data_IF_528119646513
#
_entry.id   IF_528119646513
#
_cell.length_a   1.000
_cell.length_b   1.000
_cell.length_c   1.000
_cell.angle_alpha   90.00
_cell.angle_beta   90.00
_cell.angle_gamma   90.00
#
_symmetry.space_group_name_H-M   'P 1'
#
loop_
_entity.id
_entity.type
_entity.pdbx_description
1 polymer ?
2 polymer ?
3 polymer ?
4 non-polymer ?
5 non-polymer ?
6 non-polymer ?
7 water ?
#
# COMPACT_ATOMS: atom_id res chain seq x y z
N UNK A 7 -17.82 5.19 6.15
CA UNK A 7 -18.12 5.71 7.54
C UNK A 7 -17.51 4.80 8.60
N UNK A 8 -17.34 3.53 8.24
CA UNK A 8 -16.75 2.54 9.11
C UNK A 8 -15.29 2.25 8.69
N UNK A 9 -14.71 3.13 7.88
CA UNK A 9 -13.36 2.91 7.38
C UNK A 9 -12.29 2.83 8.49
N UNK A 10 -11.26 2.04 8.27
CA UNK A 10 -10.08 2.00 9.14
C UNK A 10 -10.26 1.34 10.47
N UNK A 11 -11.39 0.64 10.65
CA UNK A 11 -11.68 -0.12 11.88
C UNK A 11 -11.71 -1.56 11.47
N UNK A 12 -10.79 -2.34 12.02
CA UNK A 12 -10.64 -3.74 11.61
C UNK A 12 -11.56 -4.65 12.40
N UNK A 13 -12.32 -5.50 11.70
CA UNK A 13 -13.23 -6.41 12.42
C UNK A 13 -12.52 -7.25 13.49
N UNK A 14 -11.30 -7.71 13.22
CA UNK A 14 -10.59 -8.58 14.17
C UNK A 14 -9.76 -7.84 15.21
N UNK A 15 -9.77 -6.51 15.12
CA UNK A 15 -9.00 -5.73 16.05
C UNK A 15 -9.87 -4.64 16.67
N UNK A 16 -9.89 -3.44 16.08
CA UNK A 16 -10.65 -2.35 16.66
C UNK A 16 -12.10 -2.71 17.00
N UNK A 17 -12.77 -3.40 16.09
CA UNK A 17 -14.18 -3.72 16.24
C UNK A 17 -14.42 -4.63 17.47
N UNK A 18 -13.45 -5.47 17.80
CA UNK A 18 -13.50 -6.37 18.97
C UNK A 18 -12.66 -5.84 20.11
N UNK A 19 -12.10 -4.63 19.97
CA UNK A 19 -11.16 -4.08 20.97
C UNK A 19 -10.00 -5.03 21.29
N UNK A 20 -9.40 -5.60 20.24
CA UNK A 20 -8.15 -6.31 20.39
C UNK A 20 -7.04 -5.49 19.69
N UNK A 21 -5.82 -5.58 20.18
CA UNK A 21 -4.71 -4.87 19.57
C UNK A 21 -3.77 -5.84 18.93
N UNK A 22 -3.19 -5.44 17.79
CA UNK A 22 -2.19 -6.28 17.15
C UNK A 22 -0.89 -6.11 17.90
N UNK A 23 0.06 -6.98 17.60
CA UNK A 23 1.33 -7.04 18.32
C UNK A 23 2.23 -5.82 18.24
N UNK A 24 2.09 -4.97 17.21
CA UNK A 24 3.03 -3.85 17.13
C UNK A 24 2.37 -2.48 17.00
N UNK A 25 1.04 -2.38 16.98
CA UNK A 25 0.44 -1.04 16.87
C UNK A 25 0.89 -0.06 17.98
N UNK A 26 1.15 -0.61 19.17
CA UNK A 26 1.63 0.20 20.29
C UNK A 26 2.91 0.96 19.91
N UNK A 27 3.77 0.31 19.11
CA UNK A 27 4.99 0.93 18.59
C UNK A 27 4.64 2.21 17.81
N UNK A 28 3.53 2.18 17.08
CA UNK A 28 3.11 3.37 16.32
C UNK A 28 2.65 4.49 17.23
N UNK A 29 1.79 4.14 18.18
CA UNK A 29 1.27 5.09 19.15
C UNK A 29 2.41 5.73 19.91
N UNK A 30 3.36 4.91 20.36
CA UNK A 30 4.49 5.45 21.14
C UNK A 30 5.31 6.44 20.32
N UNK A 31 5.29 6.31 19.00
CA UNK A 31 6.07 7.25 18.17
C UNK A 31 5.34 8.60 18.00
N UNK A 32 4.04 8.66 18.34
CA UNK A 32 3.25 9.89 18.11
C UNK A 32 3.34 10.78 19.34
N UNK A 33 4.52 11.38 19.51
CA UNK A 33 4.89 12.14 20.69
C UNK A 33 4.50 13.64 20.71
N UNK A 34 4.28 14.24 19.52
CA UNK A 34 3.94 15.69 19.44
C UNK A 34 2.43 15.95 19.56
N UNK B 1 8.78 -6.91 1.34
CA UNK B 1 9.19 -6.32 2.64
C UNK B 1 10.47 -6.99 3.14
N UNK B 2 11.45 -6.16 3.46
CA UNK B 2 12.72 -6.65 3.97
C UNK B 2 12.77 -6.41 5.46
N UNK B 3 13.08 -7.47 6.22
CA UNK B 3 13.24 -7.35 7.69
C UNK B 3 11.92 -7.01 8.40
N UNK B 4 10.82 -7.52 7.84
CA UNK B 4 9.51 -7.37 8.44
C UNK B 4 9.17 -8.67 9.15
N UNK B 5 7.89 -8.89 9.40
CA UNK B 5 7.49 -10.14 10.03
C UNK B 5 6.16 -10.53 9.45
N UNK B 6 5.72 -11.74 9.74
CA UNK B 6 4.43 -12.22 9.25
C UNK B 6 3.30 -11.36 9.78
N UNK B 7 2.39 -10.94 8.90
CA UNK B 7 1.21 -10.23 9.35
C UNK B 7 0.32 -11.17 10.16
N UNK B 8 -0.35 -10.65 11.18
CA UNK B 8 -1.38 -11.44 11.90
C UNK B 8 -2.60 -11.51 11.00
N UNK B 9 -3.47 -12.49 11.25
CA UNK B 9 -4.69 -12.66 10.48
C UNK B 9 -5.58 -11.43 10.66
N UNK B 10 -6.05 -10.87 9.54
CA UNK B 10 -6.96 -9.71 9.54
C UNK B 10 -6.31 -8.41 9.98
N UNK B 11 -4.98 -8.37 9.99
CA UNK B 11 -4.23 -7.21 10.47
C UNK B 11 -4.27 -6.05 9.49
N UNK B 12 -4.43 -6.37 8.21
CA UNK B 12 -4.43 -5.36 7.15
C UNK B 12 -5.55 -5.72 6.15
N UNK B 13 -6.82 -5.59 6.60
CA UNK B 13 -7.92 -6.08 5.76
C UNK B 13 -8.21 -5.24 4.51
N UNK B 14 -7.46 -4.16 4.33
CA UNK B 14 -7.60 -3.33 3.11
C UNK B 14 -6.50 -3.70 2.11
N UNK B 15 -5.62 -4.60 2.49
CA UNK B 15 -4.52 -5.01 1.62
C UNK B 15 -5.11 -5.75 0.44
N UNK B 16 -4.70 -5.33 -0.76
CA UNK B 16 -5.15 -5.93 -2.00
C UNK B 16 -3.93 -6.44 -2.78
N UNK B 17 -4.09 -7.59 -3.43
CA UNK B 17 -3.06 -8.10 -4.35
C UNK B 17 -3.48 -7.81 -5.79
N UNK B 18 -2.58 -7.17 -6.54
CA UNK B 18 -2.82 -6.92 -7.96
C UNK B 18 -2.24 -8.14 -8.67
N UNK B 19 -3.10 -8.85 -9.38
CA UNK B 19 -2.73 -10.14 -9.96
C UNK B 19 -2.85 -10.17 -11.50
N UNK B 20 -1.80 -10.60 -12.16
CA UNK B 20 -1.82 -10.75 -13.60
C UNK B 20 -2.45 -12.09 -13.95
N UNK B 21 -3.45 -12.08 -14.85
CA UNK B 21 -4.13 -13.31 -15.30
C UNK B 21 -3.19 -14.37 -15.90
N UNK B 22 -2.39 -13.95 -16.89
CA UNK B 22 -1.40 -14.84 -17.50
C UNK B 22 -0.21 -14.09 -18.06
N UNK B 23 1.00 -14.53 -17.69
CA UNK B 23 1.20 -15.65 -16.76
C UNK B 23 0.76 -15.25 -15.35
N UNK B 24 0.12 -16.16 -14.62
CA UNK B 24 -0.33 -15.89 -13.24
C UNK B 24 0.83 -15.42 -12.38
N UNK B 25 0.67 -14.24 -11.81
CA UNK B 25 1.73 -13.66 -10.98
C UNK B 25 1.31 -12.39 -10.27
N UNK B 26 1.98 -12.15 -9.16
CA UNK B 26 1.80 -10.97 -8.37
C UNK B 26 2.44 -9.84 -9.15
N UNK B 27 1.67 -8.78 -9.35
CA UNK B 27 2.23 -7.57 -9.96
C UNK B 27 2.60 -6.54 -8.89
N UNK B 28 1.69 -6.33 -7.94
CA UNK B 28 1.84 -5.26 -6.97
C UNK B 28 0.84 -5.40 -5.86
N UNK B 29 1.00 -4.55 -4.85
CA UNK B 29 0.03 -4.37 -3.78
C UNK B 29 -0.92 -3.25 -4.23
N UNK B 30 -1.91 -2.99 -3.39
CA UNK B 30 -2.95 -2.04 -3.67
C UNK B 30 -3.76 -1.95 -2.40
N UNK B 31 -4.80 -1.11 -2.33
CA UNK B 31 -5.57 -1.03 -1.10
C UNK B 31 -7.04 -0.74 -1.37
N UNK B 32 -7.88 -1.31 -0.51
CA UNK B 32 -9.32 -1.16 -0.64
C UNK B 32 -9.77 0.12 0.09
N UNK B 33 -10.37 1.05 -0.64
CA UNK B 33 -10.84 2.33 -0.06
C UNK B 33 -12.38 2.48 0.05
N UNK B 34 -13.12 1.55 -0.58
CA UNK B 34 -14.60 1.43 -0.50
C UNK B 34 -14.93 0.07 -1.11
N UNK B 35 -16.23 -0.22 -1.29
CA UNK B 35 -16.62 -1.51 -1.88
C UNK B 35 -16.40 -1.61 -3.39
N UNK B 36 -16.16 -0.47 -4.06
CA UNK B 36 -15.93 -0.47 -5.52
C UNK B 36 -14.57 0.09 -5.96
N UNK B 37 -13.79 0.65 -5.03
CA UNK B 37 -12.54 1.33 -5.38
C UNK B 37 -11.30 0.80 -4.68
N UNK B 38 -10.26 0.61 -5.49
CA UNK B 38 -8.95 0.14 -5.07
C UNK B 38 -7.90 1.17 -5.51
N UNK B 39 -7.02 1.51 -4.57
CA UNK B 39 -5.94 2.46 -4.80
C UNK B 39 -4.64 1.69 -4.97
N UNK B 40 -3.81 2.17 -5.90
CA UNK B 40 -2.50 1.58 -6.15
C UNK B 40 -1.54 2.65 -6.74
N UNK B 41 -0.32 2.24 -7.04
CA UNK B 41 0.67 3.10 -7.68
C UNK B 41 0.48 3.07 -9.20
N UNK B 42 0.53 4.25 -9.84
CA UNK B 42 0.43 4.33 -11.30
C UNK B 42 1.43 3.42 -12.02
N UNK B 43 2.65 3.34 -11.49
CA UNK B 43 3.69 2.58 -12.17
C UNK B 43 3.46 1.06 -12.18
N UNK B 44 2.52 0.59 -11.37
CA UNK B 44 2.13 -0.82 -11.34
C UNK B 44 1.32 -1.15 -12.61
N UNK B 45 0.69 -0.13 -13.18
CA UNK B 45 -0.16 -0.26 -14.37
C UNK B 45 0.46 0.31 -15.67
N UNK B 46 1.19 1.42 -15.52
CA UNK B 46 1.75 2.11 -16.66
C UNK B 46 3.17 2.53 -16.42
N UNK B 47 4.09 1.95 -17.18
CA UNK B 47 5.49 2.33 -17.13
C UNK B 47 6.12 2.03 -18.50
N UNK B 48 5.88 2.95 -19.47
CA UNK B 48 6.42 2.84 -20.83
C UNK B 48 7.87 2.40 -20.98
N UNK B 49 8.81 2.89 -20.14
CA UNK B 49 10.20 2.52 -20.30
C UNK B 49 10.48 1.03 -20.23
N UNK B 50 9.57 0.29 -19.58
CA UNK B 50 9.66 -1.15 -19.44
C UNK B 50 8.58 -1.89 -20.24
N UNK B 51 7.92 -1.17 -21.14
CA UNK B 51 6.79 -1.67 -21.93
C UNK B 51 5.63 -2.17 -21.08
N UNK B 52 5.38 -1.50 -19.97
CA UNK B 52 4.26 -1.86 -19.11
C UNK B 52 3.10 -0.91 -19.39
N UNK B 53 1.99 -1.46 -19.89
CA UNK B 53 0.77 -0.73 -20.12
C UNK B 53 -0.43 -1.68 -20.01
N UNK B 54 -0.78 -2.05 -18.77
CA UNK B 54 -1.88 -3.00 -18.56
C UNK B 54 -3.27 -2.46 -18.88
N UNK B 55 -4.12 -3.32 -19.43
CA UNK B 55 -5.51 -2.93 -19.65
C UNK B 55 -6.35 -3.63 -18.54
N UNK B 56 -7.60 -3.21 -18.37
CA UNK B 56 -8.50 -3.82 -17.37
C UNK B 56 -8.51 -5.35 -17.45
N UNK B 57 -8.67 -5.89 -18.66
CA UNK B 57 -8.75 -7.34 -18.88
C UNK B 57 -7.51 -8.12 -18.55
N UNK B 58 -6.36 -7.45 -18.44
CA UNK B 58 -5.13 -8.15 -18.15
C UNK B 58 -5.02 -8.55 -16.68
N UNK B 59 -5.87 -7.93 -15.86
CA UNK B 59 -5.68 -7.97 -14.41
C UNK B 59 -6.83 -8.41 -13.55
N UNK B 60 -6.47 -8.87 -12.36
CA UNK B 60 -7.43 -9.17 -11.31
C UNK B 60 -6.95 -8.54 -10.02
N UNK B 61 -7.87 -8.22 -9.12
CA UNK B 61 -7.47 -7.83 -7.77
C UNK B 61 -7.94 -8.95 -6.80
N UNK B 62 -7.07 -9.34 -5.88
CA UNK B 62 -7.41 -10.35 -4.88
C UNK B 62 -7.38 -9.67 -3.52
N UNK B 63 -8.54 -9.73 -2.84
CA UNK B 63 -8.77 -9.02 -1.60
C UNK B 63 -9.04 -10.01 -0.46
N UNK B 64 -8.50 -9.73 0.72
CA UNK B 64 -8.73 -10.56 1.91
C UNK B 64 -7.67 -11.62 2.10
N UNK B 65 -6.53 -11.47 1.42
CA UNK B 65 -5.49 -12.49 1.43
C UNK B 65 -4.49 -12.42 2.59
N UNK B 66 -3.91 -13.58 2.86
CA UNK B 66 -2.84 -13.72 3.83
C UNK B 66 -1.67 -14.43 3.14
N UNK B 67 -1.95 -15.63 2.66
CA UNK B 67 -1.00 -16.41 1.90
C UNK B 67 -0.76 -15.74 0.53
N UNK B 68 0.49 -15.74 0.07
CA UNK B 68 0.85 -15.15 -1.23
C UNK B 68 0.29 -15.94 -2.41
N UNK B 69 0.67 -17.22 -2.47
CA UNK B 69 0.35 -18.15 -3.58
C UNK B 69 -0.95 -18.97 -3.47
N UNK B 70 -1.37 -19.29 -2.25
CA UNK B 70 -2.56 -20.12 -2.01
C UNK B 70 -3.84 -19.46 -2.53
N UNK B 71 -4.78 -20.27 -3.02
CA UNK B 71 -6.12 -19.76 -3.28
C UNK B 71 -6.84 -19.96 -1.94
N UNK B 72 -7.27 -18.85 -1.34
CA UNK B 72 -7.84 -18.87 0.01
C UNK B 72 -9.36 -18.91 -0.03
N UNK B 73 -9.83 -20.10 -0.37
CA UNK B 73 -11.25 -20.43 -0.50
C UNK B 73 -11.99 -20.04 0.75
N UNK B 74 -13.11 -19.33 0.58
CA UNK B 74 -13.97 -18.84 1.65
C UNK B 74 -13.38 -17.63 2.40
N UNK B 75 -12.17 -17.22 2.02
CA UNK B 75 -11.53 -16.05 2.66
C UNK B 75 -11.36 -14.87 1.69
N UNK B 76 -10.54 -15.07 0.66
CA UNK B 76 -10.33 -14.04 -0.36
C UNK B 76 -11.49 -13.92 -1.33
N UNK B 77 -11.65 -12.71 -1.86
CA UNK B 77 -12.58 -12.44 -2.93
C UNK B 77 -11.72 -11.95 -4.11
N UNK B 78 -12.07 -12.41 -5.31
CA UNK B 78 -11.35 -12.06 -6.53
C UNK B 78 -12.31 -11.20 -7.37
N UNK B 79 -11.86 -10.01 -7.72
CA UNK B 79 -12.69 -9.07 -8.45
C UNK B 79 -12.06 -8.69 -9.78
N UNK B 80 -12.94 -8.37 -10.73
CA UNK B 80 -12.52 -7.96 -12.07
C UNK B 80 -12.55 -6.47 -12.10
N UNK B 81 -11.73 -5.90 -12.98
CA UNK B 81 -11.63 -4.45 -13.12
C UNK B 81 -12.61 -3.89 -14.13
N UNK B 82 -13.39 -2.89 -13.73
CA UNK B 82 -14.28 -2.22 -14.67
C UNK B 82 -13.53 -1.10 -15.43
N UNK B 83 -12.71 -0.32 -14.69
CA UNK B 83 -12.01 0.81 -15.29
C UNK B 83 -10.79 1.26 -14.46
N UNK B 84 -9.67 1.52 -15.14
CA UNK B 84 -8.44 2.03 -14.55
C UNK B 84 -8.39 3.53 -14.79
N UNK B 85 -7.93 4.29 -13.79
CA UNK B 85 -7.72 5.75 -13.88
C UNK B 85 -6.33 6.07 -13.38
N UNK B 86 -5.53 6.68 -14.24
CA UNK B 86 -4.17 7.02 -13.86
C UNK B 86 -4.08 8.53 -13.67
N UNK B 87 -3.40 9.00 -12.62
CA UNK B 87 -3.28 10.45 -12.46
C UNK B 87 -2.81 11.08 -13.81
N UNK B 88 -3.53 12.10 -14.33
CA UNK B 88 -3.09 12.69 -15.62
C UNK B 88 -1.70 13.37 -15.57
N UNK B 89 -1.16 13.65 -14.38
CA UNK B 89 0.20 14.23 -14.32
C UNK B 89 1.22 13.30 -13.67
N UNK B 90 0.92 12.00 -13.72
CA UNK B 90 1.85 10.99 -13.28
C UNK B 90 3.10 11.14 -14.14
N UNK B 91 4.24 11.34 -13.50
CA UNK B 91 5.48 11.57 -14.21
C UNK B 91 6.36 10.32 -14.31
N UNK B 92 6.00 9.42 -15.22
CA UNK B 92 6.80 8.21 -15.45
C UNK B 92 8.10 8.47 -16.18
N UNK B 93 8.17 9.59 -16.90
CA UNK B 93 9.40 9.92 -17.68
C UNK B 93 10.57 10.25 -16.79
N UNK B 94 10.29 10.98 -15.72
CA UNK B 94 11.35 11.38 -14.80
C UNK B 94 11.40 10.59 -13.50
N UNK B 95 10.64 11.03 -12.49
CA UNK B 95 10.84 10.53 -11.12
C UNK B 95 9.66 9.86 -10.43
N UNK B 96 8.64 9.48 -11.21
CA UNK B 96 7.42 8.87 -10.68
C UNK B 96 6.61 9.85 -9.79
N UNK B 97 6.78 11.15 -10.04
CA UNK B 97 5.97 12.16 -9.35
C UNK B 97 4.51 11.84 -9.59
N UNK B 98 3.69 11.92 -8.54
CA UNK B 98 2.24 11.58 -8.56
C UNK B 98 1.98 10.14 -8.94
N UNK B 99 2.66 9.23 -8.24
CA UNK B 99 2.58 7.80 -8.55
C UNK B 99 1.31 7.24 -7.88
N UNK B 100 0.18 7.39 -8.57
CA UNK B 100 -1.12 7.02 -8.04
C UNK B 100 -2.08 6.68 -9.17
N UNK B 101 -2.94 5.70 -8.92
CA UNK B 101 -3.95 5.23 -9.85
C UNK B 101 -5.13 4.66 -9.04
N UNK B 102 -6.32 4.77 -9.61
CA UNK B 102 -7.53 4.16 -9.05
C UNK B 102 -8.06 3.09 -10.01
N UNK B 103 -8.62 2.04 -9.44
CA UNK B 103 -9.27 0.98 -10.20
C UNK B 103 -10.69 0.81 -9.66
N UNK B 104 -11.71 0.94 -10.53
CA UNK B 104 -13.10 0.67 -10.17
C UNK B 104 -13.36 -0.81 -10.44
N UNK B 105 -14.02 -1.48 -9.49
CA UNK B 105 -14.29 -2.91 -9.63
C UNK B 105 -15.60 -3.12 -10.36
N UNK B 106 -15.75 -4.23 -11.08
CA UNK B 106 -17.02 -4.47 -11.79
C UNK B 106 -18.21 -4.55 -10.84
N UNK B 107 -18.01 -5.18 -9.68
CA UNK B 107 -19.06 -5.38 -8.66
C UNK B 107 -18.54 -5.01 -7.27
N UNK B 108 -19.45 -4.61 -6.36
CA UNK B 108 -18.99 -4.29 -5.00
C UNK B 108 -18.47 -5.57 -4.33
N UNK B 109 -17.39 -5.45 -3.57
CA UNK B 109 -16.84 -6.59 -2.83
C UNK B 109 -17.56 -6.62 -1.48
N UNK B 110 -17.90 -7.82 -1.01
CA UNK B 110 -18.56 -7.94 0.30
C UNK B 110 -17.54 -7.88 1.46
N UNK B 111 -17.81 -7.05 2.46
CA UNK B 111 -16.89 -6.93 3.61
C UNK B 111 -17.00 -8.14 4.52
N UNK B 112 -15.92 -8.46 5.21
CA UNK B 112 -15.87 -9.61 6.09
C UNK B 112 -14.80 -9.32 7.14
N UNK B 113 -14.44 -10.33 7.92
CA UNK B 113 -13.38 -10.21 8.91
C UNK B 113 -12.02 -9.91 8.24
N UNK B 114 -11.89 -10.32 6.99
CA UNK B 114 -10.61 -10.26 6.26
C UNK B 114 -10.54 -9.13 5.21
N UNK B 115 -11.69 -8.50 4.98
CA UNK B 115 -11.91 -7.52 3.94
C UNK B 115 -12.62 -6.31 4.49
N UNK B 116 -11.92 -5.18 4.54
CA UNK B 116 -12.47 -3.95 5.12
C UNK B 116 -11.65 -2.75 4.64
N UNK B 117 -12.32 -1.69 4.19
CA UNK B 117 -11.55 -0.55 3.66
C UNK B 117 -10.78 0.32 4.69
N UNK B 118 -9.74 0.97 4.19
CA UNK B 118 -8.93 1.86 5.00
C UNK B 118 -9.46 3.26 4.76
N UNK B 119 -9.26 4.17 5.71
CA UNK B 119 -9.64 5.57 5.54
C UNK B 119 -8.59 6.36 4.76
N UNK B 120 -9.05 7.41 4.07
CA UNK B 120 -8.16 8.37 3.41
C UNK B 120 -8.11 9.59 4.27
N UNK B 121 -6.92 10.20 4.42
CA UNK B 121 -6.81 11.36 5.31
C UNK B 121 -7.42 12.64 4.77
N UNK B 122 -7.84 13.50 5.69
CA UNK B 122 -8.22 14.84 5.35
C UNK B 122 -7.04 15.73 5.76
N UNK B 123 -7.15 17.01 5.44
CA UNK B 123 -6.13 18.04 5.71
C UNK B 123 -5.60 17.95 7.15
N UNK B 124 -6.52 17.80 8.11
CA UNK B 124 -6.19 17.78 9.54
C UNK B 124 -5.45 16.50 9.94
N UNK B 125 -5.89 15.36 9.42
CA UNK B 125 -5.24 14.11 9.72
C UNK B 125 -3.81 14.15 9.17
N UNK B 126 -3.66 14.62 7.94
CA UNK B 126 -2.32 14.74 7.35
C UNK B 126 -1.42 15.63 8.19
N UNK B 127 -1.96 16.78 8.60
CA UNK B 127 -1.16 17.75 9.34
C UNK B 127 -0.64 17.16 10.65
N UNK B 128 -1.51 16.46 11.37
CA UNK B 128 -1.04 15.93 12.66
C UNK B 128 -0.19 14.66 12.64
N UNK B 129 -0.32 13.83 11.63
CA UNK B 129 0.36 12.54 11.62
C UNK B 129 1.62 12.47 10.75
N UNK B 130 1.66 13.31 9.73
CA UNK B 130 2.77 13.27 8.79
C UNK B 130 3.94 14.06 9.26
N UNK B 131 4.56 13.61 10.34
CA UNK B 131 5.67 14.32 10.96
C UNK B 131 6.84 13.38 11.09
N UNK B 132 8.04 13.91 10.87
CA UNK B 132 9.29 13.14 11.00
C UNK B 132 9.33 12.46 12.37
N UNK B 133 9.65 11.17 12.39
CA UNK B 133 9.70 10.44 13.65
C UNK B 133 8.48 9.55 13.84
N UNK B 134 7.31 10.03 13.43
CA UNK B 134 6.05 9.27 13.52
C UNK B 134 6.13 8.03 12.65
N UNK B 135 5.72 6.90 13.21
CA UNK B 135 5.81 5.66 12.49
C UNK B 135 4.55 5.30 11.75
N UNK B 136 4.74 4.76 10.55
CA UNK B 136 3.67 4.21 9.78
C UNK B 136 3.94 2.73 9.57
N UNK B 137 3.07 2.04 8.86
CA UNK B 137 3.17 0.60 8.66
C UNK B 137 2.95 0.24 7.19
N UNK B 138 3.86 -0.60 6.69
CA UNK B 138 3.87 -1.01 5.30
C UNK B 138 3.70 -2.52 5.26
N UNK B 139 2.79 -2.99 4.40
CA UNK B 139 2.55 -4.41 4.21
C UNK B 139 2.68 -4.79 2.74
N UNK B 140 3.01 -6.06 2.46
CA UNK B 140 3.10 -6.52 1.09
C UNK B 140 3.70 -7.93 0.96
N UNK B 141 3.59 -8.49 -0.25
CA UNK B 141 4.12 -9.82 -0.55
C UNK B 141 5.34 -9.76 -1.44
N UNK B 142 5.99 -8.60 -1.46
CA UNK B 142 7.18 -8.36 -2.26
C UNK B 142 8.37 -9.11 -1.74
N UNK B 143 9.49 -8.94 -2.42
CA UNK B 143 10.70 -9.65 -2.04
C UNK B 143 11.11 -9.43 -0.58
N UNK B 144 11.62 -10.50 0.02
CA UNK B 144 12.19 -10.46 1.35
C UNK B 144 13.61 -9.85 1.35
N UNK B 145 14.25 -9.80 0.18
CA UNK B 145 15.64 -9.29 0.04
C UNK B 145 15.85 -8.60 -1.29
N UNK B 146 16.79 -7.66 -1.34
CA UNK B 146 17.12 -6.99 -2.59
C UNK B 146 17.62 -8.00 -3.65
N UNK B 147 18.49 -8.93 -3.25
CA UNK B 147 18.95 -9.98 -4.17
C UNK B 147 18.47 -11.37 -3.72
N UNK B 155 13.53 -15.64 -0.86
CA UNK B 155 13.22 -14.73 -1.95
C UNK B 155 11.87 -14.04 -1.79
N UNK B 156 10.83 -14.86 -1.84
CA UNK B 156 9.45 -14.40 -1.75
C UNK B 156 8.80 -14.97 -0.48
N UNK B 157 7.88 -14.21 0.15
CA UNK B 157 7.29 -14.71 1.39
C UNK B 157 6.13 -15.67 1.19
N UNK B 158 5.95 -16.55 2.17
CA UNK B 158 4.81 -17.44 2.18
C UNK B 158 3.54 -16.65 2.49
N UNK B 159 3.67 -15.66 3.38
CA UNK B 159 2.52 -14.87 3.80
C UNK B 159 2.81 -13.35 3.87
N UNK B 160 1.72 -12.58 3.87
CA UNK B 160 1.77 -11.14 3.99
C UNK B 160 2.75 -10.72 5.07
N UNK B 161 3.63 -9.79 4.70
CA UNK B 161 4.66 -9.26 5.62
C UNK B 161 4.29 -7.86 6.08
N UNK B 162 4.79 -7.50 7.26
CA UNK B 162 4.51 -6.20 7.84
C UNK B 162 5.79 -5.59 8.38
N UNK B 163 5.94 -4.27 8.22
CA UNK B 163 7.04 -3.58 8.88
C UNK B 163 6.56 -2.17 9.24
N UNK B 164 6.94 -1.70 10.43
CA UNK B 164 6.66 -0.33 10.88
C UNK B 164 7.89 0.50 10.71
N UNK B 165 7.74 1.68 10.12
CA UNK B 165 8.89 2.53 9.81
C UNK B 165 8.61 3.97 10.09
N UNK B 166 9.63 4.71 10.58
CA UNK B 166 9.43 6.14 10.87
C UNK B 166 9.56 7.04 9.66
N UNK B 167 8.73 8.08 9.63
CA UNK B 167 8.79 9.10 8.61
C UNK B 167 10.08 9.89 8.80
N UNK B 168 10.76 10.18 7.69
CA UNK B 168 12.06 10.84 7.70
C UNK B 168 11.96 12.32 7.32
N UNK B 169 12.76 13.15 7.99
CA UNK B 169 12.85 14.59 7.74
C UNK B 169 13.11 14.80 6.27
N UNK B 170 12.43 15.76 5.65
CA UNK B 170 12.58 16.04 4.21
C UNK B 170 14.04 16.32 3.73
N UNK B 171 14.84 17.11 4.49
CA UNK B 171 16.23 17.29 4.06
C UNK B 171 17.00 15.98 4.02
N UNK B 172 16.76 15.09 4.99
CA UNK B 172 17.42 13.81 5.01
C UNK B 172 17.00 12.96 3.78
N UNK B 173 15.71 12.98 3.44
CA UNK B 173 15.25 12.26 2.24
C UNK B 173 15.99 12.77 0.98
N UNK B 174 16.02 14.09 0.84
CA UNK B 174 16.64 14.71 -0.32
C UNK B 174 18.13 14.38 -0.41
N UNK B 175 18.83 14.46 0.72
CA UNK B 175 20.27 14.18 0.75
C UNK B 175 20.64 12.73 0.59
N UNK B 176 19.64 11.85 0.55
CA UNK B 176 19.93 10.41 0.45
C UNK B 176 19.98 9.96 -0.98
N UNK B 177 19.60 10.84 -1.91
CA UNK B 177 19.45 10.41 -3.29
C UNK B 177 19.77 11.51 -4.27
N UNK B 178 20.05 11.13 -5.52
CA UNK B 178 20.25 12.08 -6.62
C UNK B 178 18.94 12.39 -7.32
N UNK B 179 17.91 11.57 -7.07
CA UNK B 179 16.60 11.78 -7.69
C UNK B 179 15.94 13.05 -7.13
N UNK B 180 15.31 13.84 -7.99
CA UNK B 180 14.54 15.01 -7.56
C UNK B 180 13.26 14.59 -6.80
N UNK B 181 13.20 14.94 -5.52
CA UNK B 181 12.07 14.68 -4.63
C UNK B 181 11.02 15.80 -4.80
N UNK B 182 9.72 15.48 -4.78
CA UNK B 182 8.67 16.52 -4.87
C UNK B 182 7.78 16.50 -3.60
N UNK B 183 6.96 17.53 -3.46
CA UNK B 183 6.00 17.66 -2.37
C UNK B 183 4.97 16.51 -2.37
N UNK B 184 4.90 15.77 -3.48
CA UNK B 184 3.96 14.62 -3.57
C UNK B 184 4.60 13.30 -3.10
N UNK B 185 5.76 13.39 -2.48
CA UNK B 185 6.46 12.21 -1.99
C UNK B 185 6.91 12.50 -0.56
N UNK B 186 7.10 11.43 0.22
CA UNK B 186 7.74 11.51 1.52
C UNK B 186 8.53 10.21 1.57
N UNK B 187 9.53 10.14 2.44
CA UNK B 187 10.31 8.92 2.60
C UNK B 187 10.23 8.46 4.08
N UNK B 188 10.55 7.19 4.28
CA UNK B 188 10.46 6.57 5.60
C UNK B 188 11.53 5.50 5.72
N UNK B 189 11.91 5.21 6.96
CA UNK B 189 12.94 4.19 7.19
C UNK B 189 13.88 4.66 8.26
N UNK B 190 14.64 3.72 8.80
CA UNK B 190 15.59 4.00 9.86
C UNK B 190 16.92 4.47 9.29
N UNK B 191 17.62 5.28 10.08
CA UNK B 191 18.96 5.73 9.75
C UNK B 191 19.90 4.54 10.06
N UNK B 192 21.12 4.57 9.48
CA UNK B 192 22.08 3.48 9.73
C UNK B 192 22.52 3.48 11.18
N UNK B 193 22.81 2.30 11.71
CA UNK B 193 23.31 2.16 13.09
C UNK B 193 22.26 2.49 14.18
N UNK B 194 21.01 2.75 13.77
CA UNK B 194 19.90 3.01 14.70
C UNK B 194 19.58 1.76 15.54
N UNK B 195 19.83 0.59 14.94
CA UNK B 195 19.65 -0.69 15.61
C UNK B 195 18.44 -1.45 15.09
N UNK B 196 17.70 -0.80 14.18
CA UNK B 196 16.51 -1.40 13.54
C UNK B 196 16.61 -1.08 12.06
N UNK B 197 16.06 -1.97 11.22
CA UNK B 197 16.09 -1.82 9.76
C UNK B 197 14.67 -2.08 9.22
N UNK B 198 14.55 -2.21 7.91
CA UNK B 198 13.25 -2.49 7.32
C UNK B 198 12.92 -1.58 6.17
N UNK B 199 12.17 -2.13 5.21
CA UNK B 199 11.88 -1.40 4.00
C UNK B 199 10.93 -2.24 3.20
N UNK B 200 10.28 -1.60 2.22
CA UNK B 200 9.49 -2.26 1.23
C UNK B 200 10.52 -2.73 0.20
N UNK B 201 10.06 -3.46 -0.80
CA UNK B 201 10.94 -3.93 -1.85
C UNK B 201 10.08 -4.29 -3.06
N UNK B 202 10.72 -4.79 -4.13
CA UNK B 202 10.02 -5.11 -5.40
C UNK B 202 8.80 -5.96 -5.13
N UNK B 203 7.66 -5.62 -5.74
CA UNK B 203 6.42 -6.39 -5.47
C UNK B 203 5.51 -5.80 -4.39
N UNK B 204 6.08 -4.96 -3.51
CA UNK B 204 5.32 -4.23 -2.48
C UNK B 204 4.66 -2.97 -3.03
N UNK B 205 5.19 -2.46 -4.14
CA UNK B 205 4.70 -1.22 -4.77
C UNK B 205 3.21 -1.22 -4.93
N UNK B 206 2.61 -0.05 -4.77
CA UNK B 206 1.17 0.10 -4.89
C UNK B 206 0.50 -0.16 -3.57
N UNK B 207 1.19 -0.85 -2.68
CA UNK B 207 0.69 -1.12 -1.33
C UNK B 207 0.63 0.12 -0.46
N UNK B 208 -0.07 0.03 0.67
CA UNK B 208 -0.32 1.17 1.53
C UNK B 208 0.65 1.40 2.69
N UNK B 209 0.91 2.68 3.00
CA UNK B 209 1.66 3.06 4.18
C UNK B 209 0.56 3.67 5.04
N UNK B 210 0.25 3.00 6.13
CA UNK B 210 -0.87 3.41 6.98
C UNK B 210 -0.41 3.85 8.35
N UNK B 211 -1.25 4.63 9.01
CA UNK B 211 -0.96 5.11 10.35
C UNK B 211 -2.24 5.04 11.15
N UNK B 212 -2.15 4.72 12.44
CA UNK B 212 -3.35 4.65 13.28
C UNK B 212 -3.58 5.96 14.02
N UNK B 213 -4.65 6.66 13.69
CA UNK B 213 -4.92 7.92 14.36
C UNK B 213 -5.09 7.73 15.88
N UNK B 214 -4.32 8.47 16.70
CA UNK B 214 -4.53 8.38 18.15
C UNK B 214 -5.77 9.18 18.59
N UNK B 215 -6.41 9.89 17.66
CA UNK B 215 -7.59 10.68 17.96
C UNK B 215 -8.86 9.88 17.88
N UNK B 216 -9.00 9.07 16.82
CA UNK B 216 -10.24 8.33 16.62
C UNK B 216 -10.07 6.82 16.45
N UNK B 217 -8.83 6.35 16.67
CA UNK B 217 -8.44 4.93 16.54
C UNK B 217 -8.65 4.30 15.16
N UNK B 218 -8.72 5.12 14.12
CA UNK B 218 -8.89 4.59 12.77
C UNK B 218 -7.58 4.57 11.98
N UNK B 219 -7.46 3.63 11.07
CA UNK B 219 -6.27 3.55 10.23
C UNK B 219 -6.51 4.38 9.00
N UNK B 220 -5.53 5.22 8.70
CA UNK B 220 -5.53 6.10 7.52
C UNK B 220 -4.38 5.73 6.60
N UNK B 221 -4.65 5.68 5.31
CA UNK B 221 -3.58 5.44 4.35
C UNK B 221 -2.91 6.80 4.01
N UNK B 222 -1.69 7.01 4.51
CA UNK B 222 -1.00 8.26 4.25
C UNK B 222 -0.14 8.18 3.00
N UNK B 223 0.30 6.97 2.67
CA UNK B 223 1.23 6.80 1.54
C UNK B 223 0.97 5.57 0.69
N UNK B 224 1.56 5.55 -0.49
CA UNK B 224 1.54 4.39 -1.38
C UNK B 224 3.00 4.04 -1.65
N UNK B 225 3.37 2.78 -1.48
CA UNK B 225 4.74 2.32 -1.75
C UNK B 225 5.04 2.68 -3.20
N UNK B 226 6.08 3.50 -3.42
CA UNK B 226 6.38 4.00 -4.76
C UNK B 226 7.73 3.58 -5.35
N UNK B 227 8.84 4.00 -4.73
CA UNK B 227 10.18 3.63 -5.24
C UNK B 227 11.25 3.70 -4.18
N UNK B 228 12.39 3.15 -4.54
CA UNK B 228 13.57 3.15 -3.69
C UNK B 228 14.73 2.72 -4.58
N UNK B 229 15.95 2.98 -4.13
CA UNK B 229 17.13 2.57 -4.86
C UNK B 229 17.68 1.38 -4.07
N UNK B 230 17.21 0.21 -4.45
CA UNK B 230 17.49 -1.00 -3.69
C UNK B 230 16.45 -1.11 -2.58
N UNK B 231 16.64 -2.10 -1.70
CA UNK B 231 15.75 -2.36 -0.59
C UNK B 231 16.57 -2.51 0.68
N UNK B 232 16.14 -1.78 1.72
CA UNK B 232 16.80 -1.81 3.02
C UNK B 232 18.32 -1.52 2.99
N UNK B 233 18.75 -0.64 2.07
CA UNK B 233 20.17 -0.21 2.10
C UNK B 233 20.40 0.87 3.17
N UNK B 234 21.59 0.86 3.79
CA UNK B 234 21.99 1.87 4.78
C UNK B 234 22.15 3.26 4.12
N UNK B 235 21.58 4.28 4.76
CA UNK B 235 21.62 5.63 4.20
C UNK B 235 20.62 5.88 3.07
N UNK B 236 19.85 4.84 2.74
CA UNK B 236 18.78 4.91 1.74
C UNK B 236 17.38 4.79 2.40
N UNK B 237 16.34 5.28 1.73
CA UNK B 237 14.98 5.27 2.28
C UNK B 237 13.93 4.95 1.21
N UNK B 238 12.81 4.38 1.63
CA UNK B 238 11.72 4.12 0.71
C UNK B 238 10.96 5.41 0.53
N UNK B 239 10.45 5.62 -0.69
CA UNK B 239 9.64 6.76 -1.04
C UNK B 239 8.22 6.36 -1.32
N UNK B 240 7.30 7.19 -0.81
CA UNK B 240 5.87 6.91 -0.84
C UNK B 240 5.13 8.06 -1.49
N UNK B 241 4.15 7.74 -2.33
CA UNK B 241 3.27 8.76 -2.86
C UNK B 241 2.52 9.41 -1.66
N UNK B 242 2.54 10.74 -1.58
CA UNK B 242 1.85 11.46 -0.49
C UNK B 242 0.36 11.50 -0.84
N UNK B 243 -0.42 10.64 -0.21
CA UNK B 243 -1.85 10.47 -0.52
C UNK B 243 -2.70 11.73 -0.32
N UNK B 244 -2.55 12.41 0.82
CA UNK B 244 -3.33 13.62 1.01
C UNK B 244 -3.11 14.69 -0.09
N UNK B 245 -1.87 14.91 -0.51
CA UNK B 245 -1.58 15.90 -1.55
C UNK B 245 -2.33 15.65 -2.84
N UNK B 246 -2.73 14.40 -3.06
CA UNK B 246 -3.40 14.03 -4.30
C UNK B 246 -4.89 13.71 -4.11
N UNK B 247 -5.40 13.98 -2.91
CA UNK B 247 -6.78 13.65 -2.60
C UNK B 247 -7.83 14.36 -3.47
N UNK B 248 -7.49 15.54 -3.99
CA UNK B 248 -8.41 16.30 -4.85
C UNK B 248 -8.67 15.52 -6.15
N UNK B 249 -7.61 14.92 -6.70
CA UNK B 249 -7.77 14.08 -7.89
C UNK B 249 -8.57 12.82 -7.55
N UNK B 250 -8.24 12.19 -6.41
CA UNK B 250 -8.99 11.00 -5.96
C UNK B 250 -10.51 11.27 -5.91
N UNK B 251 -10.88 12.36 -5.24
CA UNK B 251 -12.24 12.76 -5.08
C UNK B 251 -12.92 13.03 -6.43
N UNK B 252 -12.22 13.72 -7.32
CA UNK B 252 -12.75 14.02 -8.64
C UNK B 252 -13.10 12.74 -9.40
N UNK B 253 -12.19 11.78 -9.40
CA UNK B 253 -12.43 10.52 -10.13
C UNK B 253 -13.63 9.79 -9.54
N UNK B 254 -13.67 9.73 -8.21
CA UNK B 254 -14.74 9.05 -7.50
C UNK B 254 -16.11 9.75 -7.66
N UNK B 255 -16.18 11.05 -7.41
CA UNK B 255 -17.43 11.78 -7.61
C UNK B 255 -17.94 11.67 -9.05
N UNK B 256 -17.02 11.76 -10.00
CA UNK B 256 -17.36 11.70 -11.44
C UNK B 256 -17.77 10.33 -11.97
N UNK B 257 -17.01 9.29 -11.65
CA UNK B 257 -17.26 7.95 -12.21
C UNK B 257 -17.86 6.89 -11.28
N UNK B 258 -18.11 7.25 -10.03
CA UNK B 258 -18.65 6.30 -9.06
C UNK B 258 -20.11 6.55 -8.81
N UNK C 1 3.93 -22.89 -8.07
CA UNK C 1 4.04 -21.66 -7.22
C UNK C 1 2.63 -21.14 -6.89
N UNK C 2 2.03 -20.39 -7.82
CA UNK C 2 0.66 -19.89 -7.62
C UNK C 2 -0.37 -20.98 -7.88
N UNK C 3 -1.24 -21.19 -6.90
CA UNK C 3 -2.31 -22.16 -7.02
C UNK C 3 -3.39 -21.63 -7.97
N UNK C 4 -3.88 -22.49 -8.86
CA UNK C 4 -4.93 -22.15 -9.81
C UNK C 4 -6.14 -21.57 -9.10
N UNK C 5 -6.72 -20.52 -9.66
CA UNK C 5 -7.93 -19.95 -9.09
C UNK C 5 -9.14 -20.47 -9.89
N UNK C 6 -10.36 -20.46 -9.32
CA UNK C 6 -11.54 -20.88 -10.09
C UNK C 6 -11.59 -20.23 -11.50
N UNK C 7 -11.99 -21.02 -12.50
CA UNK C 7 -12.05 -20.58 -13.91
C UNK C 7 -12.97 -19.39 -14.17
N UNK C 8 -14.01 -19.25 -13.35
CA UNK C 8 -14.97 -18.16 -13.48
C UNK C 8 -14.29 -16.78 -13.45
N UNK C 9 -13.20 -16.66 -12.69
CA UNK C 9 -12.48 -15.40 -12.53
C UNK C 9 -11.64 -15.00 -13.75
N UNK C 10 -11.19 -16.01 -14.51
CA UNK C 10 -10.33 -15.81 -15.69
C UNK C 10 -11.05 -15.42 -16.98
X LIG D 1 19.98 14.98 -3.31
X LIG E 1 17.69 2.20 4.64
X LIG F 1 8.98 2.41 -0.81
X LIG F 1 10.04 1.36 -1.67
X LIG F 1 11.30 0.89 -1.13
X LIG F 1 11.94 -0.01 -2.05
X LIG F 1 11.16 -0.19 -3.25
X LIG F 1 11.59 -1.05 -4.41
X LIG F 1 13.70 -1.90 -5.95
X LIG F 1 15.11 -1.66 -6.03
X LIG F 1 13.23 -3.25 -5.81
X LIG F 1 12.99 -1.43 -7.31
X LIG F 1 13.45 -0.22 -8.00
X LIG F 1 13.75 -0.43 -9.50
X LIG F 1 13.39 0.95 -10.11
X LIG F 1 12.48 0.95 -7.92
X LIG F 1 11.74 1.19 -6.97
X LIG F 1 12.56 1.63 -9.10
X LIG F 1 11.88 2.91 -9.35
X LIG F 1 12.85 4.11 -9.25
X LIG F 1 11.18 2.92 -10.70
X LIG F 1 11.61 3.63 -11.60
X LIG F 1 10.09 2.14 -10.88
X LIG F 1 9.40 2.14 -12.17
X LIG F 1 9.21 0.71 -12.66
X LIG F 1 8.60 -0.10 -11.64
X LIG F 1 9.39 -0.16 -10.44
X LIG F 1 9.49 1.26 -9.86
X LIG F 1 9.68 0.68 -3.21
X LIG F 1 13.11 -0.92 -4.58
#
# INVERSE_FOLDING_TARGET
TFGSGEADCGLRPLFEKKSLEDKTERELLESYIDGR
IVEGSDAEIGMSPWQVMLFRKSPQELLCGASLISDRWVLTAAHCLLYPPWDKNFTENDLLVRIGKHSRTRYERNIEKISMLEKIYIHPRYNWRENLDRDIALMKLKKPVAFSDYIHPVCLPDRETAASLLQAGYKGRVTGWGNLKETWTANVGKGQPSVLQVVNLPIVERPVCKDSTRIRITDNMFCAGYKPDEGKRGDACEGDSGGPFVMKSPFNNRWYQMGIVSWGEGCDRDGKYGFYTHVFRLKKWIQKVIDQFGE
DFEEIPEEYL
CA CA
NA NA
894 CL1 C1 C2 C3 C4 C9 S1 O2 O1 N1 C12 C13 C14 C15 O3 N2 C16 C17 C18 O4 N3 C19 C20 O5 C22 C23 S6 C6
#
